data_IF_829384743704
#
_entry.id   IF_829384743704
#
_cell.length_a   1.000
_cell.length_b   1.000
_cell.length_c   1.000
_cell.angle_alpha   90.00
_cell.angle_beta   90.00
_cell.angle_gamma   90.00
#
_symmetry.space_group_name_H-M   'P 1'
#
loop_
_entity.id
_entity.type
_entity.pdbx_description
1 polymer ?
#
# COMPACT_ATOMS: atom_id res chain seq x y z
N UNK A 1 -21.24 -19.40 -0.83
CA UNK A 1 -21.14 -19.13 0.49
C UNK A 1 -19.69 -20.02 1.90
N UNK A 2 -19.24 -20.90 0.31
CA UNK A 2 -18.36 -21.86 0.46
C UNK A 2 -16.80 -21.05 0.60
N UNK A 3 -16.33 -19.92 0.13
CA UNK A 3 -15.71 -18.94 -0.08
C UNK A 3 -15.26 -18.32 1.19
N UNK A 4 -15.76 -18.04 2.00
CA UNK A 4 -15.41 -17.46 3.29
C UNK A 4 -15.19 -18.30 4.03
N UNK A 5 -15.52 -19.74 4.43
CA UNK A 5 -14.87 -20.74 5.00
C UNK A 5 -13.67 -21.73 4.29
N UNK A 6 -13.31 -21.50 3.16
CA UNK A 6 -11.95 -21.89 2.50
C UNK A 6 -10.53 -21.29 3.33
N UNK A 7 -9.89 -22.50 4.03
CA UNK A 7 -8.34 -21.88 4.98
C UNK A 7 -7.62 -20.95 3.85
N UNK A 8 -7.69 -21.69 2.80
CA UNK A 8 -6.40 -20.79 1.51
C UNK A 8 -6.67 -19.26 1.30
N UNK A 9 -8.06 -19.10 1.05
CA UNK A 9 -8.18 -17.48 1.22
C UNK A 9 -7.72 -16.91 2.73
N UNK A 10 -8.01 -17.23 3.78
CA UNK A 10 -7.93 -16.44 4.83
C UNK A 10 -6.18 -16.56 4.89
N UNK A 11 -5.63 -17.46 4.49
CA UNK A 11 -3.98 -17.61 4.43
C UNK A 11 -3.43 -16.59 3.73
N UNK A 12 -3.93 -16.60 2.64
CA UNK A 12 -3.89 -15.76 1.15
C UNK A 12 -3.77 -14.13 1.78
N UNK A 13 -5.31 -14.02 2.32
CA UNK A 13 -5.58 -12.37 3.31
C UNK A 13 -4.21 -12.27 4.26
N UNK A 14 -4.14 -13.06 4.99
CA UNK A 14 -3.34 -12.52 6.22
C UNK A 14 -1.79 -12.68 5.56
N UNK A 15 -1.23 -13.31 4.56
CA UNK A 15 0.35 -13.25 4.13
C UNK A 15 -0.21 -11.56 3.26
N UNK A 16 -0.79 -11.77 2.17
CA UNK A 16 -0.90 -9.74 1.70
C UNK A 16 -0.93 -8.79 2.83
N UNK A 17 -1.81 -9.11 3.76
CA UNK A 17 -1.95 -7.81 5.12
C UNK A 17 0.00 -7.80 5.63
N UNK A 18 0.12 -9.26 6.05
CA UNK A 18 1.66 -8.71 6.88
C UNK A 18 2.83 -8.04 5.63
N UNK A 19 2.67 -8.49 4.33
CA UNK A 19 3.60 -8.00 3.20
C UNK A 19 3.53 -6.76 2.89
N UNK A 20 1.82 -6.11 3.24
CA UNK A 20 1.14 -4.89 2.32
C UNK A 20 1.58 -3.99 4.45
N UNK A 21 1.84 -4.41 5.18
CA UNK A 21 2.06 -4.09 6.40
C UNK A 21 3.98 -3.79 6.70
N UNK A 22 4.49 -4.67 6.31
CA UNK A 22 5.95 -4.82 6.00
C UNK A 22 6.53 -3.87 5.49
N UNK A 23 5.91 -3.58 4.24
CA UNK A 23 6.29 -2.20 3.34
C UNK A 23 5.97 -1.23 3.54
N UNK A 24 4.76 -0.90 4.06
CA UNK A 24 4.04 0.17 4.67
C UNK A 24 5.13 0.64 5.73
N UNK A 25 5.59 -0.41 7.06
CA UNK A 25 6.59 0.03 8.02
C UNK A 25 7.88 0.95 7.70
N UNK A 26 8.46 0.35 6.39
CA UNK A 26 9.67 0.42 5.86
C UNK A 26 9.44 1.98 5.32
N UNK A 27 8.96 2.79 4.58
CA UNK A 27 8.62 3.97 4.49
C UNK A 27 8.31 5.07 5.88
N UNK A 28 7.29 4.59 6.31
CA UNK A 28 6.98 5.36 8.11
C UNK A 28 8.43 5.53 8.73
N UNK A 29 9.33 4.63 8.79
CA UNK A 29 10.73 4.67 9.60
C UNK A 29 11.65 5.79 8.87
N UNK A 30 11.53 4.97 7.67
CA UNK A 30 12.50 6.11 6.51
C UNK A 30 11.85 7.73 7.12
N UNK A 31 10.80 8.12 6.64
CA UNK A 31 10.46 9.46 7.01
C UNK A 31 10.95 9.94 8.54
N UNK A 32 9.99 9.09 9.17
CA UNK A 32 11.08 9.19 10.98
C UNK A 32 12.24 9.55 11.31
N UNK A 33 12.94 8.99 10.65
CA UNK A 33 14.54 9.11 10.57
C UNK A 33 15.15 10.17 10.16
N UNK A 34 14.56 10.08 9.47
CA UNK A 34 14.38 11.82 8.16
C UNK A 34 14.17 12.83 9.00
N UNK A 35 13.16 13.02 9.06
CA UNK A 35 12.70 14.19 10.21
C UNK A 35 13.57 13.90 11.51
N UNK A 36 13.81 13.09 12.53
CA UNK A 36 14.49 13.27 13.15
C UNK A 36 16.16 14.03 13.06
N UNK A 37 16.42 13.90 11.91
CA UNK A 37 17.56 14.66 11.25
C UNK A 37 16.93 16.55 11.33
N UNK A 38 16.07 16.79 11.31
CA UNK A 38 15.76 18.31 11.15
C UNK A 38 16.46 18.68 12.46
N UNK A 39 15.97 20.41 12.32
CA UNK A 39 16.01 21.17 13.89
C UNK A 39 15.11 21.10 14.37
N UNK A 40 14.92 21.28 16.02
CA UNK A 40 14.06 20.08 16.60
C UNK A 40 12.48 20.91 16.17
N UNK A 41 12.68 22.44 15.84
CA UNK A 41 11.47 23.36 15.53
C UNK A 41 10.83 23.08 14.27
N UNK A 42 11.38 22.00 13.50
CA UNK A 42 11.24 21.66 12.05
C UNK A 42 10.83 20.22 12.21
N UNK A 43 11.14 19.19 13.33
CA UNK A 43 11.18 18.03 13.20
C UNK A 43 9.28 17.22 13.23
N UNK A 44 8.38 18.44 13.79
CA UNK A 44 7.21 17.65 14.03
C UNK A 44 6.32 18.19 12.69
N UNK A 45 6.61 19.55 11.97
CA UNK A 45 6.46 20.11 10.67
C UNK A 45 6.40 18.48 9.80
N UNK A 46 8.09 18.53 9.75
CA UNK A 46 8.64 17.37 8.38
C UNK A 46 8.14 16.23 8.59
N UNK A 47 7.42 15.70 9.63
CA UNK A 47 6.99 14.31 10.16
C UNK A 47 5.17 14.43 9.45
N UNK A 48 4.83 15.17 9.90
CA UNK A 48 3.57 15.37 9.32
C UNK A 48 3.08 15.46 8.23
N UNK A 49 4.32 16.22 7.50
CA UNK A 49 4.12 16.39 6.17
C UNK A 49 4.89 15.42 5.52
N UNK A 50 5.93 14.43 6.05
CA UNK A 50 6.49 13.20 5.72
C UNK A 50 5.20 12.02 5.14
N UNK A 51 4.48 11.75 6.66
CA UNK A 51 3.48 11.14 7.00
C UNK A 51 2.36 11.40 6.45
N UNK A 52 1.77 12.69 5.80
CA UNK A 52 0.46 12.94 4.69
C UNK A 52 1.62 12.66 3.38
N UNK A 53 1.97 13.05 2.80
CA UNK A 53 2.71 13.01 1.15
C UNK A 53 2.86 11.27 1.22
N UNK A 54 3.28 10.66 2.53
CA UNK A 54 3.31 9.35 2.11
C UNK A 54 2.15 8.03 1.80
N UNK A 55 0.90 9.02 3.10
CA UNK A 55 -0.16 8.30 2.88
C UNK A 55 -0.89 8.73 1.47
N UNK A 56 -0.56 9.87 0.72
CA UNK A 56 -1.18 10.14 -0.24
C UNK A 56 -0.65 9.59 -1.34
N UNK A 57 1.02 9.80 -1.69
CA UNK A 57 1.43 8.63 -2.56
C UNK A 57 1.04 7.00 -2.46
N UNK A 58 0.94 6.89 -1.49
CA UNK A 58 0.14 5.15 -1.53
C UNK A 58 -0.76 5.24 -2.18
N UNK A 59 -1.77 6.14 -1.80
CA UNK A 59 -3.43 6.23 -2.15
C UNK A 59 -3.05 6.22 -3.58
N UNK A 60 -2.33 6.98 -4.15
CA UNK A 60 -2.10 7.23 -5.67
C UNK A 60 -1.72 6.67 -6.61
N UNK A 61 -0.66 5.39 -5.86
CA UNK A 61 -0.22 4.18 -6.09
C UNK A 61 -0.78 3.10 -6.53
N UNK A 62 -2.03 2.90 -5.36
CA UNK A 62 -2.94 1.76 -5.40
C UNK A 62 -4.38 2.63 -6.29
N UNK A 63 -4.40 3.32 -6.46
CA UNK A 63 -5.47 3.90 -7.21
C UNK A 63 -5.03 3.85 -8.96
N UNK A 64 -4.34 4.13 -9.23
CA UNK A 64 -3.37 4.01 -10.53
C UNK A 64 -3.15 2.45 -10.42
N UNK A 65 -2.72 2.22 -9.46
CA UNK A 65 -2.73 0.44 -9.90
C UNK A 65 -3.75 -0.55 -10.02
N UNK A 66 -4.96 0.14 -9.41
CA UNK A 66 -6.52 0.05 -9.98
C UNK A 66 -6.98 -0.09 -10.90
N UNK A 67 -6.56 1.50 -11.45
CA UNK A 67 -7.24 1.86 -12.58
C UNK A 67 -6.45 1.26 -13.84
N UNK A 68 -4.97 0.51 -13.91
CA UNK A 68 -4.61 -0.14 -14.54
C UNK A 68 -4.99 -0.82 -14.80
N UNK A 69 -5.14 -1.93 -13.48
CA UNK A 69 -5.72 -3.41 -13.48
C UNK A 69 -7.11 -3.24 -14.33
N UNK A 70 -7.73 -2.60 -13.73
CA UNK A 70 -9.11 -2.22 -14.71
C UNK A 70 -8.98 -1.91 -16.39
N UNK A 71 -8.29 -1.24 -16.53
CA UNK A 71 -7.47 -1.15 -17.54
C UNK A 71 -7.36 -2.56 -18.74
N UNK A 72 -6.09 -3.20 -17.91
CA UNK A 72 -5.55 -4.96 -18.15
C UNK A 72 -7.14 -5.52 -18.57
N UNK A 73 -8.21 -5.94 -17.43
CA UNK A 73 -9.14 -6.61 -17.53
C UNK A 73 -10.09 -6.91 -18.61
N UNK A 74 -10.15 -5.97 -19.40
CA UNK A 74 -10.96 -5.96 -20.84
C UNK A 74 -9.86 -6.92 -21.56
N UNK A 75 -8.45 -6.75 -21.62
CA UNK A 75 -7.69 -7.03 -22.05
C UNK A 75 -7.54 -8.72 -21.89
N UNK A 76 -7.63 -9.02 -20.47
CA UNK A 76 -7.40 -10.61 -19.88
C UNK A 76 -9.08 -11.03 -20.70
N UNK A 77 -9.78 -10.68 -20.52
CA UNK A 77 -11.02 -11.35 -20.57
C UNK A 77 -11.71 -11.49 -22.33
N UNK A 78 -10.57 -10.68 -22.86
CA UNK A 78 -10.72 -11.22 -24.82
C UNK A 78 -9.56 -12.19 -25.23
N UNK A 79 -8.47 -12.32 -24.03
CA UNK A 79 -7.90 -13.16 -24.38
C UNK A 79 -7.62 -14.72 -23.68
N UNK A 80 -8.72 -14.54 -23.52
CA UNK A 80 -9.69 -16.39 -23.29
C UNK A 80 -8.44 -16.34 -21.73
N UNK A 81 -8.59 -16.43 -20.31
CA UNK A 81 -8.98 -17.76 -19.56
C UNK A 81 -10.26 -17.83 -18.49
N UNK A 82 -10.71 -18.39 -19.00
CA UNK A 82 -11.90 -18.84 -17.52
C UNK A 82 -11.22 -19.32 -16.38
#
# INVERSE_FOLDING_TARGET
MEWLTDPSIWIAFLTLTVLELVLGIDNIVFISILAGKLPPEQQQRARYIGLALALIMRVLLLFSLSWVIGLTAPLFTVLGQE
#
